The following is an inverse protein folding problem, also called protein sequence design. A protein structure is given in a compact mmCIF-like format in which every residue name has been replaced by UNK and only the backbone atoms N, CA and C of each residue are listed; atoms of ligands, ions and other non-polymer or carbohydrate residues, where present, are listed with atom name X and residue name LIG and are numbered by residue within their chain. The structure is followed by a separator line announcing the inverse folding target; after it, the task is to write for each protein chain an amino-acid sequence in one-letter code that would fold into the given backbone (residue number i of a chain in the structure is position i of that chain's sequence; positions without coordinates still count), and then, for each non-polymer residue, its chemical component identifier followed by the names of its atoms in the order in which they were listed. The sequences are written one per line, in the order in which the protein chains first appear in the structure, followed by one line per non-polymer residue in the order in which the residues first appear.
data_IF_999556533595
#
_entry.id   IF_999556533595
#
_cell.length_a   1.000
_cell.length_b   1.000
_cell.length_c   1.000
_cell.angle_alpha   90.00
_cell.angle_beta   90.00
_cell.angle_gamma   90.00
#
_symmetry.space_group_name_H-M   'P 1'
#
loop_
_entity.id
_entity.type
_entity.pdbx_description
1 polymer ?
#
# COMPACT_ATOMS: atom_id res chain seq x y z
N UNK A 1 2.56 -2.24 13.87
CA UNK A 1 1.46 -3.63 13.98
C UNK A 1 2.15 -4.57 12.52
N UNK A 2 2.24 -5.76 12.71
CA UNK A 2 2.75 -7.06 11.58
C UNK A 2 2.27 -7.72 12.19
N UNK A 3 3.02 -9.14 11.53
CA UNK A 3 2.75 -10.48 11.80
C UNK A 3 3.86 -11.07 12.14
N UNK A 4 5.18 -10.32 12.21
CA UNK A 4 6.08 -10.77 13.28
C UNK A 4 7.16 -9.54 13.36
N UNK A 5 8.62 -9.49 13.82
CA UNK A 5 9.29 -8.71 14.15
C UNK A 5 9.98 -7.85 13.09
N UNK A 6 10.61 -8.94 11.91
CA UNK A 6 10.98 -9.06 10.93
C UNK A 6 10.23 -8.32 9.88
N UNK A 7 9.00 -7.90 10.02
CA UNK A 7 8.05 -7.73 9.37
C UNK A 7 8.27 -6.38 9.99
N UNK A 8 7.99 -5.92 10.91
CA UNK A 8 7.50 -4.70 11.34
C UNK A 8 8.90 -4.05 11.15
N UNK A 9 9.79 -4.30 11.12
CA UNK A 9 11.22 -3.50 11.05
C UNK A 9 11.41 -3.26 9.50
N UNK A 10 11.00 -4.29 8.57
CA UNK A 10 11.12 -4.17 6.93
C UNK A 10 10.14 -3.15 6.90
N UNK A 11 8.71 -3.25 7.29
CA UNK A 11 8.21 -1.99 6.92
C UNK A 11 7.98 -0.61 7.19
N UNK A 12 9.01 -0.50 8.78
CA UNK A 12 9.75 0.51 8.87
C UNK A 12 10.47 1.36 8.32
N UNK A 13 11.13 0.50 7.54
CA UNK A 13 12.11 1.41 6.57
C UNK A 13 11.58 1.45 5.48
N UNK A 14 10.55 0.56 4.46
CA UNK A 14 9.90 0.78 3.41
C UNK A 14 8.54 2.61 4.15
N UNK A 15 8.42 2.41 5.15
CA UNK A 15 7.51 4.06 5.53
C UNK A 15 8.86 4.99 5.58
N UNK A 16 9.84 4.87 6.05
CA UNK A 16 11.07 5.63 6.40
C UNK A 16 11.26 6.46 4.74
N UNK A 17 11.80 5.78 3.73
CA UNK A 17 11.63 5.99 2.60
C UNK A 17 10.73 6.41 1.71
N UNK A 18 9.64 5.98 1.82
CA UNK A 18 8.38 6.78 1.50
C UNK A 18 8.12 7.75 1.61
N UNK A 19 7.78 8.18 2.82
CA UNK A 19 8.20 9.64 3.87
C UNK A 19 9.13 10.89 3.47
N UNK A 20 10.25 9.94 3.17
CA UNK A 20 11.30 10.97 3.23
C UNK A 20 11.02 11.78 1.48
N UNK A 21 10.57 12.72 1.87
CA UNK A 21 10.27 13.71 0.37
C UNK A 21 11.45 14.29 -0.33
N UNK A 22 13.09 13.81 0.24
CA UNK A 22 14.14 14.17 -0.69
C UNK A 22 14.73 12.71 -1.03
N UNK A 23 14.22 11.56 -0.85
CA UNK A 23 14.60 10.52 -1.42
C UNK A 23 13.76 10.18 -2.82
N UNK A 24 14.61 10.35 -3.84
CA UNK A 24 13.65 9.90 -5.14
C UNK A 24 13.58 8.71 -5.67
N UNK A 25 13.10 7.73 -5.91
CA UNK A 25 12.98 6.25 -6.27
C UNK A 25 11.64 5.96 -7.34
N UNK A 26 12.13 5.17 -8.01
CA UNK A 26 10.53 4.53 -8.99
C UNK A 26 9.99 3.38 -7.93
N UNK A 27 8.75 2.61 -8.16
CA UNK A 27 8.04 1.83 -7.58
C UNK A 27 7.36 1.13 -8.54
N UNK A 28 7.74 -0.15 -9.07
CA UNK A 28 7.38 -1.42 -9.50
C UNK A 28 5.77 -1.66 -8.95
N UNK A 29 4.42 -1.41 -9.83
CA UNK A 29 3.14 -1.67 -9.03
C UNK A 29 3.18 -3.30 -9.64
N UNK A 30 3.11 -4.04 -8.48
CA UNK A 30 2.83 -5.93 -8.77
C UNK A 30 1.29 -5.85 -8.18
N UNK A 31 0.63 -6.78 -8.31
CA UNK A 31 0.05 -7.95 -7.99
C UNK A 31 0.56 -9.60 -7.77
N UNK A 32 1.45 -8.79 -7.34
CA UNK A 32 2.04 -10.08 -6.15
C UNK A 32 3.06 -9.80 -5.25
N UNK A 33 3.74 -10.76 -5.08
CA UNK A 33 4.60 -10.51 -4.05
C UNK A 33 5.40 -9.47 -3.84
N UNK A 34 5.43 -8.26 -3.35
CA UNK A 34 6.22 -7.14 -3.03
C UNK A 34 7.40 -7.11 -1.84
N UNK A 35 7.91 -5.77 -1.63
CA UNK A 35 9.21 -5.33 -0.56
C UNK A 35 8.44 -6.24 0.37
N UNK A 36 7.00 -5.59 0.81
CA UNK A 36 6.34 -5.69 2.17
C UNK A 36 6.20 -7.21 2.62
N UNK A 37 6.05 -8.06 1.45
CA UNK A 37 5.73 -9.54 1.62
C UNK A 37 7.20 -10.39 2.11
N UNK A 38 8.64 -9.59 1.67
CA UNK A 38 9.56 -10.72 2.17
C UNK A 38 9.78 -10.59 3.17
N UNK A 39 9.47 -10.36 4.41
CA UNK A 39 9.45 -10.28 5.69
C UNK A 39 8.46 -10.85 6.13
N UNK A 40 7.14 -11.35 5.73
CA UNK A 40 6.21 -11.68 5.45
C UNK A 40 6.00 -12.85 5.96
N UNK A 41 5.94 -13.48 7.52
CA UNK A 41 5.75 -14.75 8.28
C UNK A 41 5.18 -16.08 7.28
N UNK A 42 4.40 -14.99 6.18
CA UNK A 42 2.81 -15.91 5.70
C UNK A 42 3.76 -16.29 4.27
N UNK A 43 4.63 -15.56 4.03
CA UNK A 43 5.07 -15.75 2.41
C UNK A 43 5.63 -16.71 2.34
N UNK A 44 4.50 -17.84 1.66
CA UNK A 44 4.78 -19.32 0.77
C UNK A 44 6.24 -19.04 -0.04
N UNK A 45 5.98 -20.23 -1.08
CA UNK A 45 7.09 -20.17 -2.15
C UNK A 45 6.55 -19.48 -3.21
N UNK A 46 5.27 -19.29 -2.93
CA UNK A 46 4.85 -19.17 -4.84
C UNK A 46 3.50 -18.44 -4.11
N UNK A 47 2.12 -18.46 -3.15
CA UNK A 47 1.24 -17.93 -2.53
C UNK A 47 1.23 -17.51 -1.36
N UNK A 48 0.44 -16.58 -0.77
CA UNK A 48 0.43 -16.31 0.42
C UNK A 48 -0.55 -17.55 0.91
N UNK A 49 0.15 -17.82 2.26
CA UNK A 49 -0.31 -19.10 2.81
C UNK A 49 -0.94 -18.99 4.37
N UNK A 50 -1.38 -17.72 4.80
CA UNK A 50 -2.09 -16.83 5.73
C UNK A 50 -2.91 -17.64 6.19
N UNK A 51 -4.10 -18.16 4.81
CA UNK A 51 -5.07 -19.26 5.40
C UNK A 51 -5.46 -19.42 3.70
N UNK A 52 -6.73 -20.23 4.15
CA UNK A 52 -7.31 -20.54 2.80
C UNK A 52 -7.80 -19.40 2.03
N UNK A 53 -7.88 -19.40 0.57
CA UNK A 53 -8.07 -18.11 -0.17
C UNK A 53 -6.95 -16.50 0.12
N UNK A 54 -6.22 -16.97 1.16
CA UNK A 54 -5.77 -15.89 1.23
C UNK A 54 -4.61 -15.02 0.46
N UNK A 55 -4.01 -15.88 -0.48
CA UNK A 55 -4.00 -15.14 -1.84
C UNK A 55 -4.53 -14.62 -3.02
N UNK A 56 -5.71 -15.48 -2.97
CA UNK A 56 -6.88 -14.78 -4.19
C UNK A 56 -7.11 -13.33 -3.63
N UNK A 57 -7.06 -13.37 -2.16
CA UNK A 57 -8.20 -12.49 -1.48
C UNK A 57 -6.58 -10.94 -1.58
N UNK A 58 -5.26 -11.33 -1.12
CA UNK A 58 -4.38 -10.50 -1.30
C UNK A 58 -4.23 -9.70 -2.72
N UNK A 59 -3.93 -10.62 -3.48
CA UNK A 59 -3.90 -10.22 -5.51
C UNK A 59 -5.15 -9.62 -5.70
N UNK A 60 -6.59 -9.99 -5.24
CA UNK A 60 -7.69 -9.45 -5.19
C UNK A 60 -7.49 -7.86 -4.98
N UNK A 61 -6.70 -7.31 -3.69
CA UNK A 61 -7.17 -5.77 -3.23
C UNK A 61 -5.76 -4.98 -4.01
N UNK A 62 -4.95 -6.13 -4.72
CA UNK A 62 -4.03 -4.92 -5.28
C UNK A 62 -3.87 -4.97 -6.68
N UNK A 63 -5.15 -5.73 -7.36
CA UNK A 63 -5.62 -5.46 -8.73
C UNK A 63 -6.94 -3.91 -8.23
N UNK A 64 -7.74 -4.32 -7.40
CA UNK A 64 -8.70 -3.31 -6.93
C UNK A 64 -7.82 -1.64 -6.85
N UNK A 65 -6.65 -1.56 -6.35
CA UNK A 65 -5.89 -0.34 -5.91
C UNK A 65 -4.99 -0.06 -6.98
N UNK A 66 -4.56 -0.81 -7.99
CA UNK A 66 -4.10 -0.73 -9.48
C UNK A 66 -5.11 0.02 -9.97
N UNK A 67 -6.26 -0.59 -10.77
CA UNK A 67 -7.35 0.25 -11.01
C UNK A 67 -7.75 1.23 -10.68
N UNK A 68 -8.12 1.22 -9.60
CA UNK A 68 -8.72 2.70 -8.43
C UNK A 68 -7.61 3.78 -8.83
N UNK A 69 -6.51 3.56 -8.87
CA UNK A 69 -5.23 4.63 -8.67
C UNK A 69 -5.28 5.15 -10.26
N UNK A 70 -5.97 4.12 -11.19
CA UNK A 70 -5.17 4.51 -13.13
C UNK A 70 -4.26 3.76 -13.27
N UNK A 71 -3.34 2.90 -12.73
CA UNK A 71 -1.89 2.66 -13.13
C UNK A 71 -2.36 1.24 -13.79
N UNK A 72 -0.89 0.87 -14.25
CA UNK A 72 -0.88 -0.47 -14.83
C UNK A 72 0.32 -1.32 -14.12
N UNK A 73 -0.13 -2.58 -13.82
CA UNK A 73 1.05 -3.09 -13.34
C UNK A 73 1.87 -3.54 -14.02
N UNK A 74 3.18 -4.14 -13.43
CA UNK A 74 4.33 -4.53 -14.02
C UNK A 74 4.95 -3.37 -14.71
N UNK A 75 4.19 -2.25 -14.14
CA UNK A 75 4.82 -0.66 -14.34
C UNK A 75 5.54 -0.15 -13.27
N UNK A 76 6.77 0.77 -13.69
CA UNK A 76 7.55 1.51 -12.54
C UNK A 76 7.27 2.88 -12.79
N UNK A 77 6.77 3.74 -11.69
CA UNK A 77 6.10 5.17 -11.62
C UNK A 77 7.08 5.58 -10.39
N UNK A 78 7.43 7.07 -10.89
CA UNK A 78 8.14 7.75 -9.88
C UNK A 78 7.01 7.98 -8.11
N UNK A 79 8.10 7.85 -7.37
CA UNK A 79 7.49 7.53 -5.73
C UNK A 79 6.18 8.54 -6.07
N UNK A 80 6.89 9.99 -6.09
CA UNK A 80 5.68 11.35 -5.86
C UNK A 80 4.58 10.94 -6.45
N UNK A 81 4.71 10.71 -7.77
CA UNK A 81 3.37 10.48 -8.71
C UNK A 81 2.46 9.35 -7.76
N UNK A 82 2.74 8.54 -7.02
CA UNK A 82 1.85 7.40 -7.06
C UNK A 82 1.82 7.56 -5.75
N UNK A 83 2.02 8.82 -4.68
CA UNK A 83 1.87 9.93 -3.78
C UNK A 83 0.50 10.57 -3.63
N UNK A 84 1.06 11.47 -4.97
CA UNK A 84 -0.28 12.63 -5.60
C UNK A 84 -1.21 11.73 -6.17
N UNK A 85 -1.18 10.44 -7.16
CA UNK A 85 -2.40 9.83 -7.28
C UNK A 85 -3.46 9.65 -6.17
N UNK A 86 -2.27 8.63 -5.56
CA UNK A 86 -3.13 8.32 -3.67
C UNK A 86 -4.03 9.15 -3.18
N UNK A 87 -3.48 10.59 -3.16
CA UNK A 87 -3.73 11.78 -2.76
C UNK A 87 -4.78 12.25 -2.93
N UNK A 88 -5.14 12.21 -4.72
CA UNK A 88 -6.16 12.64 -5.66
C UNK A 88 -7.01 11.97 -5.62
N UNK A 89 -7.40 10.23 -5.37
CA UNK A 89 -8.20 9.76 -5.83
C UNK A 89 -8.34 8.55 -5.07
N UNK A 90 -7.65 8.37 -3.45
CA UNK A 90 -8.50 7.73 -2.91
C UNK A 90 -8.59 8.45 -1.69
N UNK A 91 -10.36 8.72 -1.61
CA UNK A 91 -10.79 8.71 -0.23
C UNK A 91 -10.93 7.90 1.13
N UNK A 92 -10.86 7.71 2.63
CA UNK A 92 -10.78 7.23 3.10
C UNK A 92 -11.83 6.24 3.04
N UNK A 93 -12.92 6.61 2.91
CA UNK A 93 -14.18 5.37 2.72
C UNK A 93 -14.06 4.47 1.26
N UNK A 94 -12.98 4.78 0.55
CA UNK A 94 -12.78 3.55 -0.39
C UNK A 94 -12.37 2.44 0.07
N UNK A 95 -11.51 2.64 1.11
CA UNK A 95 -10.82 1.00 1.27
C UNK A 95 -11.54 0.28 2.17
N UNK A 96 -12.66 0.52 2.52
CA UNK A 96 -13.81 -0.21 2.61
C UNK A 96 -14.29 -1.22 1.32
N UNK A 97 -14.07 -1.22 0.39
CA UNK A 97 -14.08 -1.59 -0.95
C UNK A 97 -12.38 -2.07 -1.40
N UNK A 98 -12.00 -1.40 -1.27
CA UNK A 98 -10.03 -1.73 -1.91
C UNK A 98 -9.73 -2.61 -0.74
N UNK A 99 -10.07 -2.40 0.54
CA UNK A 99 -9.05 -3.32 1.46
C UNK A 99 -10.37 -4.11 2.38
N UNK A 100 -11.35 -4.37 1.87
CA UNK A 100 -12.41 -5.29 2.06
C UNK A 100 -11.97 -6.48 2.42
N UNK A 101 -12.48 -6.94 3.44
CA UNK A 101 -11.52 -8.42 4.29
C UNK A 101 -10.06 -8.12 5.23
N UNK A 102 -9.23 -7.51 4.64
CA UNK A 102 -8.56 -6.78 5.40
C UNK A 102 -8.33 -6.87 7.19
N UNK A 103 -7.54 -7.52 7.73
CA UNK A 103 -7.54 -7.84 9.13
C UNK A 103 -6.73 -6.06 9.70
N UNK A 104 -6.34 -5.30 9.03
CA UNK A 104 -5.91 -4.06 9.25
C UNK A 104 -7.13 -2.91 9.22
N UNK A 105 -7.95 -2.54 8.59
CA UNK A 105 -8.82 -1.84 8.27
C UNK A 105 -9.65 -1.54 9.61
N UNK A 106 -10.21 -2.47 10.27
CA UNK A 106 -11.21 -1.75 11.50
C UNK A 106 -10.36 -1.69 12.64
N UNK A 107 -9.23 -1.44 12.24
CA UNK A 107 -8.40 0.06 13.61
C UNK A 107 -8.28 1.15 13.37
N UNK A 108 -8.99 1.21 11.96
CA UNK A 108 -8.83 2.85 11.19
C UNK A 108 -8.02 3.56 11.25
N UNK A 109 -6.38 2.96 11.48
CA UNK A 109 -5.28 3.81 10.72
C UNK A 109 -4.65 4.20 10.04
N UNK A 110 -5.26 3.09 8.57
CA UNK A 110 -4.96 2.92 7.38
C UNK A 110 -5.89 4.84 6.90
N UNK A 111 -7.39 4.55 7.07
CA UNK A 111 -8.50 5.47 7.00
C UNK A 111 -7.64 7.21 7.27
N UNK A 112 -7.06 6.95 8.95
CA UNK A 112 -6.63 8.14 9.15
C UNK A 112 -5.23 8.60 8.78
N UNK A 113 -4.71 7.44 7.94
CA UNK A 113 -3.76 7.51 7.27
C UNK A 113 -3.73 8.31 5.26
N UNK A 114 -4.88 7.93 4.99
CA UNK A 114 -5.15 8.47 3.65
C UNK A 114 -5.55 9.99 3.74
N UNK A 115 -6.32 10.60 5.23
CA UNK A 115 -6.57 11.88 5.52
C UNK A 115 -5.66 12.55 5.22
N UNK A 116 -4.40 11.85 6.08
CA UNK A 116 -3.48 12.83 6.80
C UNK A 116 -3.22 13.18 5.13
N UNK A 117 -2.74 11.92 4.05
CA UNK A 117 -1.36 12.59 3.04
C UNK A 117 -2.92 13.27 2.24
N UNK A 118 -4.01 13.62 2.03
CA UNK A 118 -5.09 13.97 1.26
C UNK A 118 -4.44 15.66 1.81
N UNK A 119 -4.72 15.71 3.04
CA UNK A 119 -4.23 17.19 3.81
C UNK A 119 -3.56 17.91 3.69
N UNK A 120 -2.48 17.22 3.54
CA UNK A 120 -0.68 17.20 3.04
C UNK A 120 -0.50 17.73 1.61
N UNK A 121 -1.47 17.12 0.62
CA UNK A 121 -1.05 17.29 -1.01
C UNK A 121 -2.41 18.87 -1.14
N UNK A 122 -3.40 18.49 -0.57
CA UNK A 122 -4.19 19.94 -0.94
C UNK A 122 -3.66 20.89 -0.31
N UNK A 123 -2.45 21.42 0.84
CA UNK A 123 -2.01 22.57 0.91
C UNK A 123 -0.96 23.00 0.10
N UNK A 124 -0.22 21.62 -0.61
CA UNK A 124 0.85 22.06 -1.28
C UNK A 124 0.55 22.53 -2.76
N UNK A 125 -0.67 22.37 -2.59
CA UNK A 125 -1.39 23.04 -4.11
C UNK A 125 -1.90 24.25 -4.15
N UNK A 126 -2.00 24.82 -3.05
CA UNK A 126 -2.24 26.19 -2.25
C UNK A 126 -0.79 26.87 -2.11
N UNK A 127 0.11 26.37 -2.28
CA UNK A 127 1.66 27.31 -1.90
C UNK A 127 2.19 27.19 -3.40
#
# INVERSE_FOLDING_TARGET
MGYSQGFVENMAEIVEDIRNDRKQFRIKAVADFDHACQACPHKGKVICEASEGSNTHVLSMDAKVIGHLGIEENREYDKHLLLSLTAAKVHPDDLDYLCEGCSWLPYGVCKEGISRLREKYRHESMT
#
